data_IF_640448291415
#
_entry.id   IF_640448291415
#
_cell.length_a   1.000
_cell.length_b   1.000
_cell.length_c   1.000
_cell.angle_alpha   90.00
_cell.angle_beta   90.00
_cell.angle_gamma   90.00
#
_symmetry.space_group_name_H-M   'P 1'
#
loop_
_entity.id
_entity.type
_entity.pdbx_description
1 polymer ?
#
# COMPACT_ATOMS: atom_id res chain seq x y z
N UNK A 1 -4.65 -7.56 12.25
CA UNK A 1 -3.21 -7.08 13.21
C UNK A 1 -3.54 -6.81 14.32
N UNK A 2 -2.60 -6.74 14.62
CA UNK A 2 -2.06 -6.73 16.31
C UNK A 2 -0.87 -5.90 17.17
N UNK A 3 -1.11 -5.29 17.74
CA UNK A 3 0.26 -4.52 18.79
C UNK A 3 0.67 -5.33 19.85
N UNK A 4 1.90 -6.02 19.32
CA UNK A 4 2.86 -7.14 20.76
C UNK A 4 3.79 -6.26 21.46
N UNK A 5 4.08 -6.32 22.82
CA UNK A 5 5.50 -5.61 23.31
C UNK A 5 6.66 -6.86 23.06
N UNK A 6 7.28 -6.74 22.89
CA UNK A 6 8.42 -7.75 22.29
C UNK A 6 9.24 -7.74 23.95
N UNK A 7 9.63 -9.31 24.33
CA UNK A 7 9.98 -9.45 25.52
C UNK A 7 11.38 -9.12 25.78
N UNK A 8 12.05 -8.77 26.91
CA UNK A 8 13.26 -8.35 27.34
C UNK A 8 14.81 -8.86 26.46
N UNK A 9 14.34 -9.86 25.78
CA UNK A 9 15.66 -10.23 24.56
C UNK A 9 15.25 -10.50 23.65
N UNK A 10 14.19 -9.84 23.15
CA UNK A 10 13.94 -9.39 21.66
C UNK A 10 14.94 -9.08 20.68
N UNK A 11 15.42 -8.99 19.94
CA UNK A 11 16.54 -8.46 19.33
C UNK A 11 16.19 -7.43 18.73
N UNK A 12 17.27 -6.95 19.47
CA UNK A 12 17.23 -4.89 19.14
C UNK A 12 18.26 -5.37 17.95
N UNK A 13 19.40 -5.79 18.71
CA UNK A 13 20.82 -5.31 17.74
C UNK A 13 20.86 -5.98 16.21
N UNK A 14 21.85 -6.04 15.72
CA UNK A 14 21.75 -6.70 14.12
C UNK A 14 22.39 -8.03 14.37
N UNK A 15 21.91 -8.57 13.24
CA UNK A 15 21.48 -10.30 13.54
C UNK A 15 23.65 -10.74 13.06
N UNK A 16 24.08 -10.93 13.95
CA UNK A 16 25.71 -11.49 13.75
C UNK A 16 26.71 -11.78 15.01
N UNK A 17 27.30 -12.33 15.36
CA UNK A 17 28.14 -12.39 16.04
C UNK A 17 29.61 -11.17 17.02
N UNK A 18 29.02 -10.34 16.61
CA UNK A 18 29.69 -9.07 17.36
C UNK A 18 29.10 -8.12 18.36
N UNK A 19 29.71 -7.30 19.69
CA UNK A 19 29.00 -7.00 20.34
C UNK A 19 27.81 -5.80 19.91
N UNK A 20 26.81 -6.70 20.24
CA UNK A 20 26.00 -5.83 20.62
C UNK A 20 25.84 -4.46 20.62
N UNK A 21 25.38 -3.75 19.92
CA UNK A 21 24.88 -2.14 20.34
C UNK A 21 23.22 -2.32 19.93
N UNK A 22 22.66 -2.69 20.86
CA UNK A 22 21.04 -2.62 20.52
C UNK A 22 20.12 -1.41 19.47
N UNK A 23 20.51 -2.15 18.26
CA UNK A 23 19.23 -1.12 17.76
C UNK A 23 18.66 -0.11 18.36
N UNK A 24 18.34 1.18 18.30
CA UNK A 24 17.16 1.54 18.58
C UNK A 24 15.99 0.97 18.28
N UNK A 25 14.61 1.06 18.77
CA UNK A 25 13.11 0.49 18.67
C UNK A 25 12.99 1.52 17.43
N UNK A 26 12.28 0.57 16.34
CA UNK A 26 11.84 1.33 15.10
C UNK A 26 13.01 1.06 14.21
N UNK A 27 14.26 0.55 14.13
CA UNK A 27 14.73 0.25 13.11
C UNK A 27 14.87 -0.86 12.15
N UNK A 28 13.96 -1.58 12.41
CA UNK A 28 14.11 -2.57 11.87
C UNK A 28 12.17 -3.40 11.19
N UNK A 29 12.45 -3.87 10.41
CA UNK A 29 11.09 -4.64 9.93
C UNK A 29 10.88 -5.75 9.68
N UNK A 30 10.21 -7.17 9.82
CA UNK A 30 10.54 -8.27 9.54
C UNK A 30 9.11 -8.37 8.17
N UNK A 31 9.58 -9.48 7.67
CA UNK A 31 8.44 -10.51 7.04
C UNK A 31 8.71 -11.72 7.24
N UNK A 32 7.61 -12.32 7.57
CA UNK A 32 7.44 -14.03 7.48
C UNK A 32 6.72 -14.30 6.30
N UNK A 33 7.69 -15.06 5.41
CA UNK A 33 7.21 -15.99 4.35
C UNK A 33 7.10 -17.19 4.42
N UNK A 34 6.02 -17.43 4.32
CA UNK A 34 5.42 -18.80 4.50
C UNK A 34 5.01 -19.64 2.82
N UNK A 35 4.41 -20.82 2.43
CA UNK A 35 3.91 -21.44 1.63
C UNK A 35 2.62 -20.16 0.87
N UNK A 36 1.63 -19.99 1.56
CA UNK A 36 0.32 -19.40 1.25
C UNK A 36 0.42 -17.97 1.66
N UNK A 37 1.67 -17.52 1.73
CA UNK A 37 1.08 -16.03 1.96
C UNK A 37 2.29 -15.52 3.17
N UNK A 38 2.44 -14.29 3.35
CA UNK A 38 3.38 -14.13 4.42
C UNK A 38 2.28 -12.91 5.48
N UNK A 39 3.23 -12.75 6.50
CA UNK A 39 2.85 -11.53 7.30
C UNK A 39 4.26 -10.99 7.62
N UNK A 40 3.94 -8.88 7.50
CA UNK A 40 4.73 -8.57 7.93
C UNK A 40 4.36 -7.64 9.47
N UNK A 41 5.59 -7.26 9.82
CA UNK A 41 5.82 -6.82 11.31
C UNK A 41 6.78 -5.61 11.31
N UNK A 42 6.28 -3.95 11.87
CA UNK A 42 7.04 -2.91 11.87
C UNK A 42 7.31 -2.53 13.65
N UNK A 43 8.24 -2.33 13.44
CA UNK A 43 8.03 -1.76 15.46
C UNK A 43 7.87 -0.60 15.27
N UNK A 44 7.22 0.37 16.00
CA UNK A 44 6.86 1.88 16.40
C UNK A 44 8.33 2.34 17.25
N UNK A 45 8.65 3.29 16.66
CA UNK A 45 10.02 4.16 17.65
C UNK A 45 9.72 4.56 19.41
N UNK A 46 10.90 4.17 20.03
CA UNK A 46 10.84 4.03 21.46
C UNK A 46 9.67 4.99 22.48
N UNK A 47 9.43 5.70 21.75
CA UNK A 47 8.35 6.90 22.53
C UNK A 47 6.65 7.15 21.74
N UNK A 48 5.76 7.26 21.95
CA UNK A 48 5.48 6.95 23.50
C UNK A 48 5.61 5.03 23.56
N UNK A 49 5.54 4.23 22.93
CA UNK A 49 5.91 2.80 22.84
C UNK A 49 6.46 1.79 21.71
N UNK A 50 7.44 1.02 21.80
CA UNK A 50 8.27 0.36 21.02
C UNK A 50 7.03 -1.33 20.45
N UNK A 51 6.11 -1.22 21.02
CA UNK A 51 5.03 -2.47 20.43
C UNK A 51 5.64 -2.96 18.30
N UNK A 52 5.71 -4.01 18.33
CA UNK A 52 5.49 -4.60 17.15
C UNK A 52 4.22 -4.80 16.44
N UNK A 53 3.79 -3.98 15.34
CA UNK A 53 2.61 -3.66 14.41
C UNK A 53 3.04 -4.57 13.71
N UNK A 54 2.28 -5.78 14.13
CA UNK A 54 2.05 -6.90 13.33
C UNK A 54 0.86 -7.25 12.44
N UNK A 55 1.14 -7.55 10.87
CA UNK A 55 -0.34 -7.76 10.20
C UNK A 55 0.09 -8.98 9.18
N UNK A 56 -0.74 -9.40 8.43
CA UNK A 56 -0.90 -10.27 7.87
C UNK A 56 -2.32 -11.46 8.11
N UNK A 57 -1.72 -12.70 7.84
CA UNK A 57 -3.01 -14.20 8.14
C UNK A 57 -3.78 -13.93 7.48
N UNK A 58 -3.97 -13.49 5.93
CA UNK A 58 -5.15 -13.58 5.02
C UNK A 58 -5.42 -14.83 4.80
N UNK A 59 -4.64 -15.77 4.77
CA UNK A 59 -5.07 -16.63 4.69
C UNK A 59 -5.32 -18.32 5.61
N UNK A 60 -5.60 -17.19 6.59
CA UNK A 60 -5.37 -17.71 8.35
C UNK A 60 -7.36 -18.30 8.66
N UNK A 61 -7.92 -17.24 8.43
CA UNK A 61 -9.40 -17.67 8.50
C UNK A 61 -9.66 -18.82 8.00
N UNK A 62 -11.00 -19.05 8.79
CA UNK A 62 -12.00 -20.54 8.69
C UNK A 62 -11.94 -20.89 6.71
N UNK A 63 -12.39 -19.77 6.37
CA UNK A 63 -12.79 -19.97 4.66
C UNK A 63 -10.98 -19.58 4.54
N UNK A 64 -9.82 -19.88 4.45
CA UNK A 64 -8.72 -19.40 3.94
C UNK A 64 -8.72 -17.90 3.00
N UNK A 65 -9.44 -17.10 4.05
CA UNK A 65 -9.26 -15.24 3.23
C UNK A 65 -10.29 -15.58 2.46
N UNK A 66 -11.27 -16.42 2.43
CA UNK A 66 -11.86 -16.05 1.13
C UNK A 66 -13.42 -15.10 1.72
N UNK A 67 -13.70 -15.57 3.06
CA UNK A 67 -14.16 -14.80 3.91
C UNK A 67 -14.35 -13.35 4.28
N UNK A 68 -13.19 -13.12 3.95
CA UNK A 68 -12.59 -11.79 4.00
C UNK A 68 -12.62 -10.99 2.89
N UNK A 69 -13.05 -11.58 1.30
CA UNK A 69 -13.40 -11.07 0.00
C UNK A 69 -14.64 -10.37 -0.33
N UNK A 70 -14.52 -8.75 -0.68
CA UNK A 70 -15.61 -8.26 -0.43
C UNK A 70 -16.79 -7.47 0.55
N UNK A 71 -15.45 -8.20 2.00
CA UNK A 71 -16.28 -7.83 3.37
C UNK A 71 -15.94 -6.47 3.51
N UNK A 72 -16.63 -5.30 3.42
CA UNK A 72 -16.47 -3.74 3.73
C UNK A 72 -16.55 -3.27 5.15
N UNK A 73 -16.56 -4.32 5.89
CA UNK A 73 -17.29 -3.76 7.35
C UNK A 73 -15.60 -4.67 8.10
N UNK A 74 -15.39 -3.75 8.97
CA UNK A 74 -14.36 -3.94 9.79
C UNK A 74 -14.32 -3.94 11.24
N UNK A 75 -15.73 -3.60 11.54
CA UNK A 75 -16.42 -4.12 13.29
C UNK A 75 -15.99 -4.91 13.82
N UNK A 76 -15.37 -6.32 13.13
CA UNK A 76 -15.01 -7.32 14.22
C UNK A 76 -13.86 -7.98 13.86
N UNK A 77 -13.12 -9.03 14.49
CA UNK A 77 -12.44 -9.42 14.16
C UNK A 77 -12.03 -11.37 13.90
N UNK A 78 -11.32 -11.83 13.07
CA UNK A 78 -11.78 -13.15 12.82
C UNK A 78 -11.04 -14.13 14.42
N UNK A 79 -11.16 -15.46 14.73
CA UNK A 79 -10.56 -15.38 15.59
C UNK A 79 -9.59 -16.14 15.49
N UNK A 80 -9.35 -17.31 14.68
CA UNK A 80 -7.98 -17.91 13.84
C UNK A 80 -6.78 -16.75 13.46
N UNK A 81 -7.09 -15.77 12.82
CA UNK A 81 -6.16 -14.92 12.04
C UNK A 81 -5.36 -14.44 13.74
N UNK A 82 -6.89 -14.27 14.58
CA UNK A 82 -6.18 -13.35 15.75
C UNK A 82 -5.21 -14.35 16.98
N UNK A 83 -5.54 -15.65 16.91
CA UNK A 83 -4.73 -16.51 17.25
C UNK A 83 -3.31 -16.94 16.60
N UNK A 84 -3.25 -16.57 15.14
CA UNK A 84 -1.58 -16.97 14.41
C UNK A 84 -1.22 -16.05 14.76
N UNK A 85 -1.73 -14.70 14.38
CA UNK A 85 -1.03 -13.74 15.03
C UNK A 85 -0.59 -13.16 16.51
N UNK A 86 -1.44 -13.51 17.02
CA UNK A 86 -0.93 -13.54 18.71
C UNK A 86 0.20 -14.40 18.82
N UNK A 87 0.19 -15.54 18.27
CA UNK A 87 1.28 -16.78 18.41
C UNK A 87 2.84 -16.50 17.37
N UNK A 88 2.47 -16.00 16.44
CA UNK A 88 3.52 -16.10 15.45
C UNK A 88 4.97 -15.90 15.61
N UNK A 89 4.83 -14.35 16.44
CA UNK A 89 6.14 -13.71 16.62
C UNK A 89 6.89 -14.51 17.53
N UNK A 90 5.70 -14.90 19.38
CA UNK A 90 6.22 -15.78 19.77
C UNK A 90 6.91 -16.75 19.98
N UNK A 91 6.67 -17.93 19.12
CA UNK A 91 6.96 -18.88 18.20
C UNK A 91 8.18 -18.91 17.31
N UNK A 92 8.15 -17.80 16.73
CA UNK A 92 9.98 -17.70 16.06
C UNK A 92 10.96 -17.38 16.77
N UNK A 93 10.52 -16.06 17.83
CA UNK A 93 11.52 -15.91 18.32
C UNK A 93 11.59 -15.70 19.64
N UNK A 94 11.57 -17.31 20.23
CA UNK A 94 11.53 -18.64 21.71
C UNK A 94 13.33 -18.46 21.36
N UNK A 95 13.62 -18.68 22.58
CA UNK A 95 13.13 -18.33 23.63
C UNK A 95 13.28 -16.63 24.09
N UNK A 96 14.36 -16.06 23.24
CA UNK A 96 14.41 -14.94 23.30
C UNK A 96 12.90 -14.06 23.19
N UNK A 97 12.11 -14.14 22.56
CA UNK A 97 10.27 -13.52 22.91
C UNK A 97 10.02 -13.82 24.61
N UNK A 98 10.36 -14.37 25.00
CA UNK A 98 10.19 -14.58 26.98
C UNK A 98 9.11 -15.01 26.73
N UNK A 99 7.96 -14.86 28.63
CA UNK A 99 7.06 -15.44 28.27
C UNK A 99 5.77 -13.95 27.59
N UNK A 100 4.96 -14.83 26.87
CA UNK A 100 4.21 -14.09 25.89
C UNK A 100 3.17 -13.67 26.81
N UNK A 101 3.21 -11.63 27.08
CA UNK A 101 1.61 -11.10 27.25
C UNK A 101 0.70 -11.79 25.85
N UNK A 102 -0.46 -11.44 26.55
CA UNK A 102 -1.82 -11.36 25.04
C UNK A 102 -1.12 -9.80 24.40
N UNK A 103 -1.84 -10.10 22.95
CA UNK A 103 -1.54 -8.26 22.00
C UNK A 103 -2.21 -7.56 23.04
N UNK A 104 -1.35 -6.40 23.04
CA UNK A 104 -2.00 -5.26 23.86
C UNK A 104 -3.25 -4.63 22.88
N UNK A 105 -2.79 -4.44 21.79
CA UNK A 105 -4.40 -4.52 21.11
C UNK A 105 -4.54 -5.43 19.82
N UNK A 106 -5.83 -5.44 19.17
CA UNK A 106 -6.31 -6.32 18.28
C UNK A 106 -7.04 -6.01 16.91
N UNK A 107 -6.67 -5.81 16.21
CA UNK A 107 -7.76 -4.73 15.20
C UNK A 107 -7.91 -5.76 13.96
N UNK A 108 -9.18 -5.43 13.26
CA UNK A 108 -9.17 -5.89 11.53
C UNK A 108 -8.85 -4.20 10.92
N UNK A 109 -8.98 -4.08 9.35
CA UNK A 109 -9.24 -3.45 9.19
C UNK A 109 -9.41 -3.28 7.18
N UNK A 110 -10.06 -2.66 6.67
CA UNK A 110 -10.43 -2.83 4.64
C UNK A 110 -9.27 -2.39 3.97
N UNK A 111 -9.05 -3.64 2.56
CA UNK A 111 -7.74 -3.27 1.60
C UNK A 111 -8.89 -2.74 0.47
N UNK A 112 -7.85 -1.97 0.01
CA UNK A 112 -8.26 -2.30 -1.66
C UNK A 112 -7.48 -2.53 -2.39
N UNK A 113 -7.51 -3.65 -2.96
CA UNK A 113 -6.83 -4.07 -3.97
C UNK A 113 -7.62 -4.27 -5.11
N UNK A 114 -6.34 -4.00 -6.32
CA UNK A 114 -6.76 -4.21 -7.82
C UNK A 114 -6.19 -5.68 -8.59
N UNK A 115 -7.06 -5.95 -9.62
CA UNK A 115 -6.98 -6.91 -10.26
C UNK A 115 -6.11 -7.45 -10.75
N UNK A 116 -4.57 -6.26 -10.85
CA UNK A 116 -3.22 -6.53 -11.23
C UNK A 116 -2.59 -6.38 -10.37
N UNK A 117 -2.76 -6.13 -8.96
CA UNK A 117 -1.88 -6.07 -7.62
C UNK A 117 -0.84 -5.14 -7.81
N UNK A 118 -1.36 -4.19 -8.40
CA UNK A 118 -1.01 -2.88 -8.72
C UNK A 118 -1.39 -1.49 -8.62
N UNK A 119 -0.98 -0.37 -7.66
CA UNK A 119 -1.86 0.63 -7.36
C UNK A 119 -2.37 1.38 -8.75
N UNK A 120 -3.50 2.24 -8.67
CA UNK A 120 -3.55 3.00 -9.82
C UNK A 120 -3.42 4.50 -9.09
N UNK A 121 -2.83 5.32 -9.87
CA UNK A 121 -2.08 6.30 -9.92
C UNK A 121 -2.35 7.58 -11.25
N UNK A 122 -2.84 8.40 -10.66
CA UNK A 122 -3.02 9.83 -12.00
C UNK A 122 -4.43 10.22 -12.59
N UNK A 123 -4.95 10.61 -13.37
CA UNK A 123 -5.85 11.05 -14.29
C UNK A 123 -6.69 9.55 -14.48
N UNK A 124 -8.13 10.48 -13.84
CA UNK A 124 -9.14 8.75 -14.61
C UNK A 124 -9.66 9.63 -15.86
N UNK A 125 -9.72 8.57 -16.93
CA UNK A 125 -10.42 8.73 -18.19
C UNK A 125 -11.76 9.25 -18.11
N UNK A 126 -12.43 9.99 -18.67
CA UNK A 126 -13.52 10.61 -19.15
C UNK A 126 -14.23 9.29 -19.49
N UNK A 127 -14.32 8.50 -19.74
CA UNK A 127 -14.88 7.61 -20.40
C UNK A 127 -14.86 6.24 -18.75
N UNK A 128 -14.64 6.87 -17.99
CA UNK A 128 -14.65 5.81 -16.55
C UNK A 128 -15.82 7.03 -15.67
N UNK A 129 -15.23 8.39 -15.55
CA UNK A 129 -15.92 8.92 -14.80
C UNK A 129 -17.18 9.04 -15.07
N UNK A 130 -17.62 9.52 -16.48
CA UNK A 130 -18.77 10.20 -17.23
C UNK A 130 -18.76 11.26 -17.08
N UNK A 131 -17.79 12.26 -16.39
CA UNK A 131 -17.58 13.39 -16.89
C UNK A 131 -16.70 13.82 -17.56
N UNK A 132 -17.06 14.60 -18.45
CA UNK A 132 -16.08 15.80 -19.60
C UNK A 132 -15.22 16.28 -18.86
N UNK A 133 -13.97 17.00 -19.51
CA UNK A 133 -12.93 18.02 -19.26
C UNK A 133 -13.66 19.09 -19.21
N UNK A 134 -13.34 19.95 -17.79
CA UNK A 134 -13.86 21.62 -17.70
C UNK A 134 -13.15 22.45 -19.23
N UNK A 135 -12.54 21.77 -20.25
CA UNK A 135 -12.13 22.29 -21.35
C UNK A 135 -13.31 22.53 -22.59
N UNK A 136 -14.55 21.54 -22.00
CA UNK A 136 -15.41 21.23 -23.06
C UNK A 136 -16.90 21.88 -22.42
N UNK A 137 -16.66 22.15 -21.39
CA UNK A 137 -17.78 23.70 -20.45
C UNK A 137 -17.86 24.96 -21.38
N UNK A 138 -18.70 25.33 -22.04
CA UNK A 138 -18.99 26.88 -22.35
C UNK A 138 -17.91 27.73 -21.63
N UNK A 139 -16.68 28.06 -21.84
CA UNK A 139 -16.29 29.51 -20.92
C UNK A 139 -16.96 30.26 -20.95
N UNK A 140 -17.03 31.00 -19.61
CA UNK A 140 -17.37 32.07 -18.49
C UNK A 140 -16.29 32.99 -19.30
N UNK A 141 -16.24 33.59 -20.53
CA UNK A 141 -15.10 34.25 -21.04
C UNK A 141 -14.39 35.21 -20.16
N UNK A 142 -12.76 35.13 -20.17
CA UNK A 142 -12.09 36.44 -19.57
C UNK A 142 -10.86 36.47 -20.26
N UNK A 143 -10.72 37.24 -21.21
CA UNK A 143 -9.79 37.45 -22.12
C UNK A 143 -8.53 37.78 -21.76
N UNK A 144 -7.15 37.66 -21.70
CA UNK A 144 -5.83 37.67 -21.25
C UNK A 144 -4.50 37.01 -21.60
N UNK A 145 -4.51 37.00 -23.33
CA UNK A 145 -3.20 36.85 -23.86
C UNK A 145 -2.04 37.13 -22.80
N UNK A 146 -1.24 36.12 -22.48
CA UNK A 146 0.17 36.23 -21.77
C UNK A 146 1.12 34.65 -22.67
N UNK A 147 1.84 35.53 -23.27
CA UNK A 147 2.86 34.66 -23.89
C UNK A 147 3.97 34.44 -23.63
N UNK A 148 4.31 32.98 -22.27
CA UNK A 148 5.64 33.49 -21.33
C UNK A 148 5.23 31.69 -21.08
N UNK A 149 6.19 30.69 -21.21
CA UNK A 149 6.43 28.97 -21.62
C UNK A 149 5.79 28.52 -20.29
N UNK A 150 4.79 28.82 -19.48
CA UNK A 150 4.18 28.45 -18.55
C UNK A 150 2.92 26.84 -18.92
N UNK A 151 3.59 26.10 -17.80
CA UNK A 151 2.74 24.90 -18.14
C UNK A 151 1.33 25.39 -17.84
N UNK A 152 0.71 25.29 -18.53
CA UNK A 152 -0.74 25.26 -18.57
C UNK A 152 -1.01 24.67 -17.20
N UNK A 153 -1.44 24.45 -15.90
CA UNK A 153 -2.03 23.37 -15.14
C UNK A 153 -2.96 22.60 -15.88
N UNK A 154 -3.13 21.09 -16.19
CA UNK A 154 -4.18 20.62 -16.69
C UNK A 154 -5.73 21.00 -16.09
N UNK A 155 -6.34 20.67 -17.53
CA UNK A 155 -7.89 21.14 -16.81
C UNK A 155 -8.50 20.25 -15.85
N UNK A 156 -9.24 20.73 -15.17
CA UNK A 156 -10.25 20.23 -13.68
C UNK A 156 -10.28 18.67 -13.92
N UNK A 157 -10.27 17.96 -13.50
CA UNK A 157 -10.73 16.62 -13.62
C UNK A 157 -10.37 15.61 -12.54
N UNK A 158 -10.64 14.14 -12.34
CA UNK A 158 -10.53 13.75 -10.87
C UNK A 158 -9.08 12.46 -11.30
N UNK A 159 -8.40 12.63 -10.11
CA UNK A 159 -7.62 12.04 -10.06
C UNK A 159 -7.74 10.84 -9.05
N UNK A 160 -6.79 9.52 -9.16
CA UNK A 160 -6.82 8.73 -7.91
C UNK A 160 -5.31 8.06 -7.88
N UNK A 161 -5.35 7.58 -6.69
CA UNK A 161 -4.06 7.23 -6.20
C UNK A 161 -4.65 6.29 -4.40
N UNK A 162 -4.68 4.81 -5.39
CA UNK A 162 -5.45 4.23 -4.38
C UNK A 162 -5.24 2.87 -4.92
N UNK A 163 -6.19 1.42 -4.33
CA UNK A 163 -6.08 0.42 -4.53
C UNK A 163 -4.53 -0.22 -4.34
N UNK A 164 -3.53 0.21 -2.94
CA UNK A 164 -2.25 -0.23 -2.46
C UNK A 164 -2.03 -1.42 -2.38
N UNK A 165 -3.42 -2.21 -2.19
CA UNK A 165 -3.08 -4.47 -2.20
C UNK A 165 -2.54 -4.58 -0.64
N UNK A 166 -2.83 -3.33 -0.08
CA UNK A 166 -2.04 -3.70 1.49
C UNK A 166 -0.27 -3.62 1.37
N UNK A 167 0.08 -2.50 0.38
CA UNK A 167 1.11 -2.43 0.91
C UNK A 167 1.53 -0.80 0.16
N UNK A 168 0.36 -0.03 1.13
CA UNK A 168 0.04 1.20 1.37
C UNK A 168 1.55 2.07 2.36
N UNK A 169 2.43 1.19 2.94
CA UNK A 169 3.23 1.89 3.47
C UNK A 169 4.47 1.94 2.44
N UNK A 170 4.75 1.24 1.18
CA UNK A 170 5.41 1.40 0.55
C UNK A 170 5.10 2.54 -0.65
N UNK A 171 4.14 2.29 -1.18
CA UNK A 171 3.99 2.92 -2.28
C UNK A 171 3.17 4.41 -2.25
N UNK A 172 2.13 4.86 -0.87
CA UNK A 172 1.40 5.64 -0.74
C UNK A 172 2.48 7.18 -0.45
N UNK A 173 3.84 7.18 -0.41
CA UNK A 173 4.35 8.52 -0.37
C UNK A 173 4.61 9.02 -1.99
N UNK A 174 5.41 8.22 -2.46
CA UNK A 174 5.63 8.25 -4.04
C UNK A 174 4.68 8.71 -4.67
N UNK A 175 3.22 7.65 -4.80
CA UNK A 175 2.00 7.74 -5.27
C UNK A 175 1.37 9.25 -5.31
N UNK A 176 1.46 9.62 -4.29
CA UNK A 176 0.72 10.90 -3.72
C UNK A 176 1.36 12.00 -4.44
N UNK A 177 3.12 11.97 -4.36
CA UNK A 177 3.98 13.09 -4.66
C UNK A 177 3.92 12.87 -6.19
N UNK A 178 4.02 11.58 -6.73
CA UNK A 178 3.66 11.72 -8.23
C UNK A 178 2.22 12.63 -8.73
N UNK A 179 1.04 12.28 -8.19
CA UNK A 179 -0.02 12.90 -8.03
C UNK A 179 0.00 13.62 -8.22
N UNK A 180 0.39 14.38 -7.15
CA UNK A 180 0.53 16.07 -7.30
C UNK A 180 1.50 16.74 -8.18
N UNK A 181 2.37 16.24 -8.59
CA UNK A 181 3.22 16.21 -9.84
C UNK A 181 2.93 16.59 -11.06
N UNK A 182 1.64 15.60 -11.48
CA UNK A 182 0.83 15.12 -12.57
C UNK A 182 -0.17 16.71 -12.22
N UNK A 183 -0.93 16.96 -11.19
CA UNK A 183 -1.72 17.90 -10.69
C UNK A 183 -1.17 19.13 -11.32
N UNK A 184 -0.04 19.41 -10.93
CA UNK A 184 0.79 20.69 -11.18
C UNK A 184 0.89 20.70 -12.60
N UNK A 185 1.13 19.89 -13.17
CA UNK A 185 1.14 19.52 -15.14
C UNK A 185 2.72 19.68 -14.74
N UNK A 186 3.73 19.22 -13.92
CA UNK A 186 5.27 19.61 -13.95
C UNK A 186 5.68 17.81 -14.51
N UNK A 187 5.24 17.34 -14.96
CA UNK A 187 5.25 15.86 -14.77
C UNK A 187 7.08 16.14 -15.67
N UNK A 188 6.88 17.15 -16.78
CA UNK A 188 7.94 17.13 -17.49
C UNK A 188 9.15 18.08 -16.96
N UNK A 189 8.98 18.76 -15.80
CA UNK A 189 10.05 19.82 -15.11
C UNK A 189 10.81 18.95 -14.30
N UNK A 190 12.35 19.48 -14.83
CA UNK A 190 13.68 18.70 -13.68
C UNK A 190 13.45 19.22 -12.17
N UNK A 191 12.87 18.84 -11.37
CA UNK A 191 12.59 19.22 -10.06
C UNK A 191 13.65 18.40 -9.21
N UNK A 192 14.32 19.08 -8.06
CA UNK A 192 15.01 19.09 -6.97
C UNK A 192 14.62 18.07 -6.23
N UNK A 193 15.55 17.03 -5.37
CA UNK A 193 15.47 16.06 -4.82
C UNK A 193 14.50 17.13 -3.61
N UNK A 194 13.54 16.01 -3.07
CA UNK A 194 12.94 16.63 -1.82
C UNK A 194 12.69 15.50 -0.83
N UNK A 195 12.27 15.32 0.34
CA UNK A 195 12.22 14.28 1.46
C UNK A 195 11.58 13.12 1.20
N UNK A 196 11.97 12.11 0.69
CA UNK A 196 11.10 10.71 0.50
C UNK A 196 10.83 11.13 -1.18
N UNK A 197 11.42 11.88 -2.06
CA UNK A 197 11.44 11.76 -3.54
C UNK A 197 12.47 11.98 -4.32
N UNK A 198 12.94 11.22 -4.97
CA UNK A 198 14.11 11.51 -5.72
C UNK A 198 13.77 13.01 -6.45
N UNK A 199 14.91 13.72 -6.96
CA UNK A 199 14.59 15.09 -7.78
C UNK A 199 14.60 14.05 -9.24
N UNK A 200 14.86 15.26 -10.32
CA UNK A 200 14.72 14.60 -11.41
C UNK A 200 13.47 15.14 -12.17
N UNK A 201 13.07 14.61 -13.57
CA UNK A 201 12.01 13.63 -14.22
C UNK A 201 11.20 12.99 -13.22
N UNK A 202 9.98 13.39 -13.37
CA UNK A 202 8.78 12.11 -13.11
C UNK A 202 8.79 10.47 -13.26
N UNK A 203 9.32 10.75 -14.76
CA UNK A 203 9.68 9.39 -15.73
C UNK A 203 10.90 8.96 -15.21
N UNK A 204 11.63 9.58 -14.55
CA UNK A 204 13.21 9.17 -14.40
C UNK A 204 12.92 7.93 -12.72
N UNK A 205 11.85 8.17 -11.48
CA UNK A 205 11.78 6.97 -10.98
C UNK A 205 10.37 6.65 -10.91
N UNK A 206 9.14 7.39 -11.39
CA UNK A 206 7.98 6.89 -11.12
C UNK A 206 7.53 5.69 -12.67
N UNK A 207 7.19 4.20 -11.61
CA UNK A 207 7.13 3.59 -12.67
C UNK A 207 5.85 3.58 -13.55
N UNK A 208 5.92 3.22 -15.02
CA UNK A 208 4.75 4.07 -15.93
C UNK A 208 3.76 2.53 -15.60
N UNK A 209 3.87 1.26 -15.15
CA UNK A 209 2.97 0.83 -14.26
C UNK A 209 2.03 1.32 -13.63
N UNK A 210 2.20 2.10 -12.68
CA UNK A 210 1.30 2.09 -11.85
C UNK A 210 0.37 3.67 -12.71
N UNK A 211 0.19 3.69 -13.52
CA UNK A 211 -0.32 5.25 -14.33
C UNK A 211 -1.46 4.09 -14.31
N UNK A 212 -2.95 5.29 -14.18
CA UNK A 212 -3.73 4.70 -14.85
C UNK A 212 -4.64 4.79 -16.22
N UNK A 213 -4.91 3.95 -16.81
CA UNK A 213 -5.47 4.48 -18.07
C UNK A 213 -6.36 3.23 -18.37
N UNK A 214 -7.19 3.72 -19.53
CA UNK A 214 -8.54 2.64 -19.86
C UNK A 214 -8.16 1.28 -19.89
N UNK A 215 -7.27 1.10 -20.83
CA UNK A 215 -6.61 -0.40 -20.79
C UNK A 215 -6.81 -0.95 -19.69
N UNK A 216 -5.54 -0.45 -18.58
CA UNK A 216 -5.42 -1.17 -18.02
C UNK A 216 -6.67 -1.05 -16.57
N UNK A 217 -7.65 -0.40 -16.37
CA UNK A 217 -8.95 -0.60 -15.76
C UNK A 217 -9.37 -1.35 -16.10
N UNK A 218 -9.72 -2.05 -17.55
CA UNK A 218 -9.83 -2.84 -18.62
C UNK A 218 -9.26 -4.44 -17.93
N UNK A 219 -7.94 -4.19 -18.21
CA UNK A 219 -7.47 -5.50 -17.74
C UNK A 219 -7.34 -5.94 -16.10
N UNK A 220 -7.44 -4.39 -15.25
CA UNK A 220 -7.06 -5.09 -13.64
C UNK A 220 -8.63 -5.52 -13.05
N UNK A 221 -9.30 -6.18 -13.88
CA UNK A 221 -10.47 -6.43 -13.08
C UNK A 221 -10.49 -7.92 -12.29
N UNK A 222 -11.30 -7.76 -11.06
CA UNK A 222 -11.33 -9.15 -10.12
C UNK A 222 -11.99 -10.01 -10.59
N UNK A 223 -12.23 -11.18 -10.11
CA UNK A 223 -12.55 -12.13 -10.66
C UNK A 223 -14.35 -11.93 -9.91
N UNK A 224 -15.23 -11.85 -10.14
CA UNK A 224 -16.47 -11.59 -9.47
C UNK A 224 -17.23 -13.29 -8.45
N UNK A 225 -16.68 -14.38 -8.61
CA UNK A 225 -16.45 -15.45 -7.91
C UNK A 225 -15.70 -15.27 -6.61
N UNK A 226 -15.76 -15.00 -5.35
CA UNK A 226 -14.47 -14.85 -4.34
C UNK A 226 -13.60 -16.06 -4.49
N UNK A 227 -14.30 -17.05 -4.93
CA UNK A 227 -13.18 -17.97 -4.79
C UNK A 227 -11.53 -18.05 -5.63
N UNK A 228 -12.12 -17.40 -6.83
CA UNK A 228 -11.44 -16.87 -7.65
C UNK A 228 -11.13 -15.57 -7.96
N UNK A 229 -11.25 -14.53 -6.76
CA UNK A 229 -10.67 -13.17 -6.94
C UNK A 229 -9.32 -12.85 -6.92
N UNK A 230 -8.51 -14.11 -6.82
CA UNK A 230 -6.74 -13.96 -6.55
C UNK A 230 -6.48 -14.87 -7.64
N UNK A 231 -7.45 -15.37 -8.73
CA UNK A 231 -7.04 -16.83 -9.38
C UNK A 231 -6.05 -15.89 -10.54
N UNK A 232 -4.92 -16.41 -11.26
CA UNK A 232 -4.51 -15.46 -12.16
C UNK A 232 -5.75 -16.04 -13.24
N UNK A 233 -6.05 -14.76 -14.30
CA UNK A 233 -6.55 -14.84 -15.08
C UNK A 233 -6.98 -16.20 -15.81
N UNK A 234 -8.07 -16.85 -16.50
CA UNK A 234 -7.35 -17.90 -17.65
C UNK A 234 -6.86 -17.61 -18.88
N UNK A 235 -6.15 -17.95 -18.97
CA UNK A 235 -5.12 -17.77 -20.67
C UNK A 235 -6.06 -18.16 -21.92
N UNK A 236 -6.40 -16.82 -22.13
CA UNK A 236 -6.84 -16.92 -23.35
C UNK A 236 -5.66 -17.70 -24.66
N UNK A 237 -6.54 -18.63 -25.54
CA UNK A 237 -5.56 -19.21 -26.35
C UNK A 237 -5.03 -18.02 -27.17
N UNK A 238 -3.27 -18.46 -27.41
CA UNK A 238 -2.63 -17.28 -28.33
C UNK A 238 -3.70 -17.59 -29.68
N UNK A 239 -4.45 -17.04 -30.21
CA UNK A 239 -4.73 -16.87 -31.88
C UNK A 239 -3.66 -16.41 -32.91
#
# INVERSE_FOLDING_TARGET
MTAQRPGPAFPSGPVGDGPAAAAAPGTRSWSLIYRDGFDYCTQRPRHPADDLLLGGGWARSSHQGRDAVGDACDDSVDVYTVAHLAGVLPAIFSPRWGPSPAPSCVWSGIIAVTGDGLPFVGRLPPAVTGRLPADTAPSCGDGGGGSGGQTTPPSAGEWIAAGYNGEGMVYAWLCASALAVMIAGKQDDHMPPRIGVPGGKMQDWFPTELFVNEARLRRATLSLDPALVFAPPPSFPQS
#
